data_IF_827228278350
#
_entry.id   IF_827228278350
#
_cell.length_a   1.000
_cell.length_b   1.000
_cell.length_c   1.000
_cell.angle_alpha   90.00
_cell.angle_beta   90.00
_cell.angle_gamma   90.00
#
_symmetry.space_group_name_H-M   'P 1'
#
loop_
_entity.id
_entity.type
_entity.pdbx_description
1 polymer ?
#
# COMPACT_ATOMS: atom_id res chain seq x y z
N UNK A 1 -2.94 15.59 -3.48
CA UNK A 1 -1.40 15.75 -2.42
C UNK A 1 -1.27 14.55 -1.72
N UNK A 2 -0.10 14.23 -1.60
CA UNK A 2 0.89 13.43 -0.67
C UNK A 2 1.41 13.71 0.55
N UNK A 3 1.03 13.58 1.58
CA UNK A 3 1.35 13.79 3.05
C UNK A 3 2.25 12.75 3.64
N UNK A 4 3.18 12.81 4.39
CA UNK A 4 4.26 11.74 4.74
C UNK A 4 5.01 11.97 5.89
N UNK A 5 5.02 11.71 6.67
CA UNK A 5 6.34 11.65 7.99
C UNK A 5 6.99 10.42 8.81
N UNK A 6 7.64 10.63 9.41
CA UNK A 6 8.55 9.36 10.01
C UNK A 6 7.80 8.43 11.19
N UNK A 7 7.97 7.66 10.98
CA UNK A 7 6.97 6.51 11.87
C UNK A 7 7.58 6.59 13.16
N UNK A 8 7.32 6.96 14.35
CA UNK A 8 7.74 7.14 15.68
C UNK A 8 7.45 5.37 16.21
N UNK A 9 8.30 5.17 17.14
CA UNK A 9 9.12 3.67 17.47
C UNK A 9 7.81 3.16 17.98
N UNK A 10 6.97 3.67 18.90
CA UNK A 10 5.81 3.91 20.07
C UNK A 10 4.47 3.87 18.84
N UNK A 11 4.26 2.40 17.64
CA UNK A 11 3.01 2.63 17.01
C UNK A 11 2.04 1.67 17.34
N UNK A 12 2.07 1.86 18.95
CA UNK A 12 0.85 1.55 19.81
C UNK A 12 -0.59 2.82 20.08
N UNK A 13 0.23 3.91 19.71
CA UNK A 13 -0.75 5.18 19.68
C UNK A 13 -1.51 5.42 18.79
N UNK A 14 -2.72 6.02 18.84
CA UNK A 14 -3.77 5.96 17.98
C UNK A 14 -3.06 7.00 16.47
N UNK A 15 -3.13 6.61 15.44
CA UNK A 15 -2.76 7.05 13.82
C UNK A 15 -3.04 8.34 13.95
N UNK A 16 -4.52 8.70 14.23
CA UNK A 16 -4.90 10.42 14.19
C UNK A 16 -4.43 11.00 15.18
N UNK A 17 -4.17 10.54 16.79
CA UNK A 17 -3.44 11.74 17.29
C UNK A 17 -1.93 12.04 16.80
N UNK A 18 -0.90 10.90 16.30
CA UNK A 18 0.04 11.35 15.73
C UNK A 18 0.06 12.17 14.77
N UNK A 19 -1.08 12.11 13.29
CA UNK A 19 -0.78 13.06 12.79
C UNK A 19 -1.32 14.62 12.87
N UNK A 20 -2.11 14.84 13.94
CA UNK A 20 -2.71 15.60 15.20
C UNK A 20 -1.65 16.71 16.11
N UNK A 21 -0.99 15.65 16.61
CA UNK A 21 0.17 16.06 17.18
C UNK A 21 1.59 16.17 16.41
N UNK A 22 1.54 16.09 15.26
CA UNK A 22 3.00 16.27 14.53
C UNK A 22 3.49 17.90 14.05
N UNK A 23 4.71 18.15 14.75
CA UNK A 23 4.89 19.25 14.00
C UNK A 23 5.35 19.26 12.42
N UNK A 24 4.78 20.46 12.12
CA UNK A 24 4.64 20.88 10.59
C UNK A 24 5.76 20.83 9.87
N UNK A 25 7.33 21.21 10.55
CA UNK A 25 8.73 20.17 10.04
C UNK A 25 8.88 19.27 9.97
N UNK A 26 8.04 18.25 10.56
CA UNK A 26 8.03 16.37 10.23
C UNK A 26 6.97 16.62 9.22
N UNK A 27 6.50 16.85 8.98
CA UNK A 27 4.91 16.66 8.10
C UNK A 27 6.20 17.18 6.29
N UNK A 28 5.99 15.85 5.24
CA UNK A 28 6.33 15.93 3.93
C UNK A 28 5.87 16.14 2.97
N UNK A 29 5.01 16.71 2.01
CA UNK A 29 4.11 17.17 1.12
C UNK A 29 4.49 16.93 -0.16
N UNK A 30 3.99 16.17 -0.92
CA UNK A 30 4.01 15.58 -2.13
C UNK A 30 3.14 16.41 -3.24
N UNK A 31 3.34 17.50 -4.18
CA UNK A 31 2.13 17.78 -4.94
C UNK A 31 2.00 17.11 -6.50
N UNK A 32 1.02 15.88 -6.67
CA UNK A 32 1.40 15.46 -7.79
C UNK A 32 0.25 15.91 -8.87
N UNK A 33 0.30 15.63 -10.28
CA UNK A 33 -0.44 16.20 -11.36
C UNK A 33 -1.12 15.25 -12.21
N UNK A 34 -2.63 14.95 -11.93
CA UNK A 34 -3.28 14.09 -12.92
C UNK A 34 -2.76 14.37 -14.03
N UNK A 35 -2.56 13.51 -15.30
CA UNK A 35 -2.14 13.38 -16.63
C UNK A 35 -3.64 12.54 -16.78
N UNK A 36 -4.37 12.94 -17.61
CA UNK A 36 -5.56 12.39 -18.25
C UNK A 36 -4.73 11.82 -20.43
N UNK A 37 -5.37 10.74 -20.41
CA UNK A 37 -4.71 10.18 -21.69
C UNK A 37 -5.91 8.85 -22.31
N UNK A 38 -6.09 9.73 -23.36
CA UNK A 38 -7.55 8.98 -23.75
C UNK A 38 -6.11 7.68 -24.50
N UNK A 39 -7.20 6.76 -24.73
CA UNK A 39 -6.51 5.87 -25.35
C UNK A 39 -6.51 5.92 -26.87
N UNK A 40 -5.63 5.28 -27.19
CA UNK A 40 -5.26 5.60 -28.96
C UNK A 40 -6.27 4.46 -29.10
N UNK A 41 -7.74 4.91 -29.76
CA UNK A 41 -8.38 4.10 -30.10
C UNK A 41 -8.00 3.83 -31.74
N UNK A 42 -7.82 3.05 -31.88
CA UNK A 42 -7.37 2.14 -33.34
C UNK A 42 -8.49 2.79 -34.26
N UNK A 43 -8.72 3.80 -35.00
CA UNK A 43 -9.56 3.53 -36.45
C UNK A 43 -9.96 2.35 -37.40
N UNK A 44 -10.74 1.45 -36.25
CA UNK A 44 -11.15 0.35 -36.99
C UNK A 44 -12.54 1.53 -37.41
N UNK A 45 -12.14 2.19 -38.86
CA UNK A 45 -13.67 2.12 -39.62
C UNK A 45 -14.86 2.32 -38.62
N UNK A 46 -15.64 3.11 -37.71
CA UNK A 46 -16.58 3.22 -37.47
C UNK A 46 -17.61 3.73 -38.73
N UNK A 47 -18.78 2.44 -38.97
CA UNK A 47 -20.16 2.66 -40.12
C UNK A 47 -20.80 4.01 -39.19
N UNK A 48 -21.82 4.68 -39.37
CA UNK A 48 -22.35 5.42 -38.59
C UNK A 48 -23.62 4.64 -37.69
N UNK A 49 -23.68 3.96 -36.87
CA UNK A 49 -24.89 3.83 -36.13
C UNK A 49 -25.14 3.45 -34.44
N UNK A 50 -24.67 4.38 -33.83
CA UNK A 50 -25.84 4.47 -32.58
C UNK A 50 -25.35 5.63 -31.48
N UNK A 51 -26.14 6.86 -32.51
CA UNK A 51 -26.83 8.20 -31.90
C UNK A 51 -28.13 7.33 -30.89
N UNK A 52 -27.83 7.59 -29.46
CA UNK A 52 -28.69 7.65 -28.28
C UNK A 52 -28.29 8.16 -26.67
N UNK A 53 -28.31 9.39 -26.87
CA UNK A 53 -28.53 9.95 -25.87
C UNK A 53 -28.21 9.76 -24.67
N UNK A 54 -27.64 10.62 -23.88
CA UNK A 54 -28.20 11.33 -22.54
C UNK A 54 -27.44 13.01 -22.57
N UNK A 55 -28.49 14.07 -22.26
CA UNK A 55 -28.39 15.15 -22.38
C UNK A 55 -27.84 15.55 -20.84
N UNK A 56 -27.35 16.22 -20.38
CA UNK A 56 -27.27 17.40 -19.27
C UNK A 56 -26.23 18.26 -18.38
N UNK A 57 -26.16 19.63 -19.09
CA UNK A 57 -25.78 20.69 -18.33
C UNK A 57 -24.75 21.61 -18.85
N UNK A 58 -25.32 22.51 -19.20
CA UNK A 58 -24.73 24.11 -19.75
C UNK A 58 -23.43 24.75 -19.49
N UNK A 59 -22.37 25.35 -19.71
CA UNK A 59 -22.67 26.73 -20.04
C UNK A 59 -21.50 27.22 -21.17
N UNK A 60 -21.73 28.39 -21.49
CA UNK A 60 -20.71 28.97 -22.76
C UNK A 60 -20.00 29.98 -22.89
N UNK A 61 -19.02 29.80 -22.70
CA UNK A 61 -18.18 31.07 -22.98
C UNK A 61 -17.61 31.12 -24.71
N UNK A 62 -17.99 32.18 -25.53
CA UNK A 62 -17.53 32.71 -26.74
C UNK A 62 -16.12 32.94 -26.48
N UNK A 63 -15.08 32.93 -27.68
CA UNK A 63 -15.20 34.17 -28.65
C UNK A 63 -13.78 33.90 -28.79
N UNK A 64 -12.89 33.97 -30.41
CA UNK A 64 -13.55 34.30 -31.17
C UNK A 64 -12.53 33.45 -32.65
N UNK A 65 -13.47 33.68 -33.70
CA UNK A 65 -12.35 33.57 -35.24
C UNK A 65 -11.19 33.96 -35.13
N UNK A 66 -10.38 33.26 -36.45
CA UNK A 66 -9.24 33.80 -37.53
C UNK A 66 -8.72 31.94 -38.06
N UNK A 67 -9.00 31.51 -38.76
CA UNK A 67 -8.99 31.90 -40.28
C UNK A 67 -7.71 31.18 -40.71
N UNK A 68 -8.21 30.43 -42.17
CA UNK A 68 -6.74 29.67 -42.89
C UNK A 68 -5.89 29.89 -43.44
N UNK A 69 -5.03 29.20 -43.38
CA UNK A 69 -3.51 29.28 -44.10
C UNK A 69 -2.66 27.89 -44.12
N UNK A 70 -3.17 26.74 -45.41
CA UNK A 70 -1.93 26.18 -45.70
C UNK A 70 -0.84 26.66 -45.88
N UNK A 71 0.12 26.39 -44.78
CA UNK A 71 1.52 26.67 -44.99
C UNK A 71 2.05 24.51 -45.54
N UNK A 72 1.81 24.01 -46.36
CA UNK A 72 2.78 22.76 -46.86
C UNK A 72 4.10 23.69 -46.61
N UNK A 73 5.48 23.56 -45.64
CA UNK A 73 6.47 23.80 -45.55
C UNK A 73 7.21 22.34 -45.59
N UNK A 74 8.21 22.16 -46.95
CA UNK A 74 9.34 21.23 -47.22
C UNK A 74 9.64 20.59 -45.98
N UNK A 75 10.22 19.01 -45.91
CA UNK A 75 10.65 18.52 -45.37
C UNK A 75 11.91 19.01 -44.68
N UNK A 76 12.87 18.82 -43.83
CA UNK A 76 13.80 17.70 -43.76
C UNK A 76 13.35 16.01 -43.49
N UNK A 77 13.52 15.22 -44.00
CA UNK A 77 13.50 13.91 -43.65
C UNK A 77 15.12 13.86 -42.78
N UNK A 78 14.45 14.17 -41.32
CA UNK A 78 15.56 13.28 -40.23
C UNK A 78 15.58 11.89 -40.71
N UNK A 79 16.19 10.75 -41.06
CA UNK A 79 16.58 9.84 -40.91
C UNK A 79 16.97 9.77 -39.38
N UNK A 80 15.83 8.70 -39.13
CA UNK A 80 15.27 7.92 -37.81
C UNK A 80 16.78 6.77 -37.76
N UNK A 81 17.41 7.16 -37.33
CA UNK A 81 18.60 5.65 -36.99
C UNK A 81 17.91 5.35 -35.74
N UNK A 82 16.84 4.19 -35.69
CA UNK A 82 17.33 2.98 -34.42
C UNK A 82 15.83 3.69 -33.61
N UNK A 83 14.52 3.08 -33.99
CA UNK A 83 13.69 2.72 -33.02
C UNK A 83 13.90 1.45 -33.05
N UNK A 84 14.22 0.52 -33.10
CA UNK A 84 15.11 -1.05 -33.27
C UNK A 84 15.77 -1.09 -31.77
N UNK A 85 16.59 -0.12 -31.57
CA UNK A 85 17.67 -0.47 -30.41
C UNK A 85 16.83 0.25 -29.10
N UNK A 86 15.85 1.31 -29.43
CA UNK A 86 15.07 1.47 -28.11
C UNK A 86 14.26 0.57 -27.60
N UNK A 87 13.97 0.30 -28.47
CA UNK A 87 12.81 -1.25 -28.33
C UNK A 87 13.10 -2.23 -27.45
N UNK A 88 14.77 -2.29 -28.32
CA UNK A 88 15.32 -3.54 -27.49
C UNK A 88 15.69 -3.16 -26.37
N UNK A 89 16.22 -1.97 -26.02
CA UNK A 89 16.69 -1.83 -24.86
C UNK A 89 15.49 -1.75 -23.39
N UNK A 90 14.66 -1.34 -23.80
CA UNK A 90 13.34 -1.23 -23.35
C UNK A 90 12.66 -2.61 -23.06
N UNK A 91 12.71 -3.70 -23.47
CA UNK A 91 12.46 -5.07 -23.41
C UNK A 91 13.61 -5.30 -22.64
N UNK A 92 14.88 -4.65 -22.36
CA UNK A 92 15.77 -5.52 -21.76
C UNK A 92 15.35 -5.18 -20.48
N UNK A 93 15.51 -3.76 -20.01
CA UNK A 93 14.93 -2.85 -18.68
C UNK A 93 13.92 -4.11 -18.42
N UNK A 94 12.56 -4.07 -18.80
CA UNK A 94 11.49 -5.03 -18.79
C UNK A 94 12.04 -6.33 -17.88
N UNK A 95 12.86 -6.97 -18.87
CA UNK A 95 13.18 -8.17 -18.05
C UNK A 95 14.00 -8.16 -16.77
N UNK A 96 14.75 -7.48 -17.32
CA UNK A 96 15.51 -6.97 -15.40
C UNK A 96 14.68 -6.51 -14.76
N UNK A 97 13.61 -5.60 -15.12
CA UNK A 97 12.43 -5.10 -13.79
C UNK A 97 11.84 -6.68 -12.85
N UNK A 98 11.22 -7.53 -13.35
CA UNK A 98 10.65 -8.68 -13.59
C UNK A 98 11.62 -9.97 -12.66
N UNK A 99 13.13 -9.26 -13.29
CA UNK A 99 14.18 -10.43 -12.27
C UNK A 99 13.83 -10.23 -11.01
N UNK A 100 14.00 -8.61 -10.71
CA UNK A 100 14.32 -7.96 -9.74
C UNK A 100 13.28 -8.15 -8.82
N UNK A 101 11.77 -8.10 -9.10
CA UNK A 101 10.78 -8.34 -8.69
C UNK A 101 10.68 -9.93 -8.49
N UNK A 102 10.83 -10.36 -9.00
CA UNK A 102 10.76 -11.90 -8.71
C UNK A 102 12.42 -12.13 -7.35
N UNK A 103 13.17 -11.28 -7.50
CA UNK A 103 14.03 -11.71 -6.75
C UNK A 103 13.53 -11.62 -5.03
N UNK A 104 13.01 -9.90 -5.05
CA UNK A 104 12.50 -9.42 -4.09
C UNK A 104 11.32 -9.95 -3.19
N UNK A 105 10.44 -10.39 -4.11
CA UNK A 105 9.42 -11.41 -3.75
C UNK A 105 9.68 -12.85 -2.81
N UNK A 106 11.12 -13.05 -3.06
CA UNK A 106 12.10 -14.43 -2.70
C UNK A 106 12.20 -14.14 -1.50
N UNK A 107 13.13 -12.90 -1.42
CA UNK A 107 13.58 -12.23 0.02
C UNK A 107 12.77 -12.38 0.93
N UNK A 108 11.62 -11.36 0.54
CA UNK A 108 10.42 -10.99 1.48
C UNK A 108 9.74 -12.11 1.84
N UNK A 109 9.17 -13.15 0.76
CA UNK A 109 8.63 -14.25 1.91
C UNK A 109 9.63 -15.01 2.54
N UNK A 110 11.12 -15.01 2.09
CA UNK A 110 11.94 -15.51 3.42
C UNK A 110 12.20 -14.88 4.54
N UNK A 111 12.15 -13.56 4.51
CA UNK A 111 12.20 -12.60 5.89
C UNK A 111 11.24 -12.74 6.38
N UNK A 112 9.90 -13.12 6.03
CA UNK A 112 8.70 -13.12 6.77
C UNK A 112 8.89 -14.51 7.43
N UNK A 113 9.19 -15.82 6.86
CA UNK A 113 9.56 -16.91 7.41
C UNK A 113 10.30 -17.13 8.50
N UNK A 114 11.79 -16.62 8.31
CA UNK A 114 12.61 -16.37 9.60
C UNK A 114 12.20 -15.11 10.70
N UNK A 115 11.09 -14.41 10.55
CA UNK A 115 10.32 -13.28 11.29
C UNK A 115 9.82 -14.16 12.43
N UNK A 116 8.83 -15.17 11.27
CA UNK A 116 7.98 -15.74 12.01
C UNK A 116 8.58 -16.92 12.87
N UNK A 117 9.88 -17.92 12.88
CA UNK A 117 10.34 -18.56 13.22
C UNK A 117 11.46 -17.86 14.26
N UNK A 118 11.61 -16.63 14.32
CA UNK A 118 12.35 -16.02 15.52
C UNK A 118 10.97 -15.83 16.61
N UNK A 119 10.33 -15.60 16.04
CA UNK A 119 8.85 -15.17 17.03
C UNK A 119 8.70 -16.69 18.09
N UNK A 120 8.65 -17.75 17.31
CA UNK A 120 8.44 -19.01 17.82
C UNK A 120 9.79 -19.39 18.39
N UNK A 121 10.78 -19.07 18.42
CA UNK A 121 12.48 -18.87 19.06
C UNK A 121 11.85 -18.48 20.47
N UNK A 122 12.11 -17.16 19.89
CA UNK A 122 11.93 -15.63 21.22
C UNK A 122 10.75 -16.22 22.06
N UNK A 123 9.65 -17.23 22.17
CA UNK A 123 8.39 -17.68 22.88
C UNK A 123 9.13 -18.76 23.13
N UNK A 124 9.87 -19.57 22.80
CA UNK A 124 10.00 -20.96 23.22
C UNK A 124 11.01 -20.70 24.47
N UNK A 125 12.05 -19.45 24.43
CA UNK A 125 12.93 -19.45 25.32
C UNK A 125 12.53 -18.35 26.10
N UNK A 126 11.75 -17.48 26.20
CA UNK A 126 10.50 -17.03 27.40
C UNK A 126 10.04 -17.97 28.04
N UNK A 127 9.79 -19.68 27.50
CA UNK A 127 9.11 -19.92 28.14
C UNK A 127 10.13 -21.21 29.22
N UNK A 128 11.53 -21.18 28.35
CA UNK A 128 12.57 -22.05 29.20
C UNK A 128 13.34 -21.40 29.66
N UNK A 129 12.91 -20.05 30.18
CA UNK A 129 14.24 -18.89 31.12
C UNK A 129 13.66 -18.88 32.38
N UNK A 130 12.65 -19.72 32.46
CA UNK A 130 12.10 -19.48 33.87
C UNK A 130 12.34 -20.62 34.80
N UNK A 131 13.69 -20.56 36.06
CA UNK A 131 13.72 -21.43 36.68
C UNK A 131 12.45 -21.92 37.52
N UNK A 132 11.59 -22.80 37.31
CA UNK A 132 10.70 -22.99 37.99
C UNK A 132 11.52 -24.24 38.32
N UNK A 133 11.30 -24.11 39.58
CA UNK A 133 11.68 -25.75 41.08
C UNK A 133 10.65 -26.82 40.15
N UNK A 134 11.41 -27.40 40.64
CA UNK A 134 10.57 -29.33 39.97
C UNK A 134 10.22 -29.36 41.54
N UNK A 135 8.63 -29.66 40.80
CA UNK A 135 7.74 -31.03 41.40
C UNK A 135 6.66 -31.32 40.64
N UNK A 136 6.94 -32.24 40.35
CA UNK A 136 6.66 -33.42 39.17
C UNK A 136 4.87 -33.11 39.97
N UNK A 137 3.67 -33.08 39.44
CA UNK A 137 2.53 -33.65 39.47
C UNK A 137 2.09 -33.53 38.50
N UNK A 138 1.88 -34.54 37.56
CA UNK A 138 1.00 -35.39 36.41
C UNK A 138 -0.41 -34.36 37.01
N UNK A 139 -1.04 -34.19 35.98
CA UNK A 139 -2.19 -34.49 35.23
C UNK A 139 -2.91 -33.22 34.59
N UNK A 140 -3.58 -33.58 33.62
CA UNK A 140 -4.78 -32.72 32.65
C UNK A 140 -3.91 -31.46 32.11
N UNK A 141 -3.82 -31.81 30.27
CA UNK A 141 -3.99 -30.96 29.79
C UNK A 141 -5.06 -30.49 29.64
N UNK A 142 -5.55 -29.24 30.18
CA UNK A 142 -6.38 -27.76 30.05
C UNK A 142 -5.47 -26.65 29.24
N UNK A 143 -6.62 -26.91 28.24
CA UNK A 143 -6.17 -25.77 27.60
C UNK A 143 -5.91 -24.68 27.99
N UNK A 144 -4.56 -24.06 27.61
CA UNK A 144 -4.35 -22.95 28.34
C UNK A 144 -4.90 -21.62 27.83
N UNK A 145 -5.93 -21.29 28.07
CA UNK A 145 -6.20 -19.68 27.95
C UNK A 145 -5.35 -18.81 27.58
N UNK A 146 -5.72 -17.68 26.61
CA UNK A 146 -4.84 -16.82 26.81
C UNK A 146 -4.27 -16.09 28.32
N UNK A 147 -3.15 -15.29 28.31
CA UNK A 147 -3.04 -15.05 30.09
C UNK A 147 -3.95 -13.66 30.08
N UNK A 148 -4.51 -12.93 28.97
CA UNK A 148 -5.59 -12.16 28.98
C UNK A 148 -6.90 -12.47 29.72
N UNK A 149 -7.16 -13.58 29.26
CA UNK A 149 -8.26 -14.35 29.50
C UNK A 149 -8.78 -14.21 31.19
N UNK A 150 -7.41 -14.91 31.98
CA UNK A 150 -7.43 -15.05 33.66
C UNK A 150 -7.58 -13.58 34.18
N UNK A 151 -7.15 -12.49 33.68
CA UNK A 151 -6.99 -10.81 33.76
C UNK A 151 -8.71 -10.58 33.61
N UNK A 152 -9.30 -10.69 32.77
CA UNK A 152 -11.00 -10.45 32.85
C UNK A 152 -11.44 -11.06 33.64
N UNK A 153 -11.54 -12.50 33.77
CA UNK A 153 -11.94 -13.15 34.44
C UNK A 153 -11.42 -12.89 36.14
N UNK A 154 -10.52 -12.49 36.91
CA UNK A 154 -10.07 -11.81 37.67
C UNK A 154 -11.21 -10.41 38.21
N UNK A 155 -11.20 -9.54 37.22
CA UNK A 155 -11.96 -8.27 37.48
C UNK A 155 -13.17 -8.82 37.20
N UNK A 156 -13.74 -9.62 36.94
CA UNK A 156 -15.28 -9.74 37.11
C UNK A 156 -15.45 -10.65 38.47
N UNK A 157 -14.73 -11.20 38.86
CA UNK A 157 -14.77 -11.88 40.19
C UNK A 157 -14.83 -10.97 41.19
N UNK A 158 -13.93 -9.65 40.75
CA UNK A 158 -13.60 -8.76 42.16
C UNK A 158 -14.85 -8.10 42.05
N UNK A 159 -15.20 -7.82 40.79
CA UNK A 159 -16.57 -6.66 40.75
C UNK A 159 -17.74 -7.28 40.98
N UNK A 160 -17.82 -8.22 41.24
CA UNK A 160 -19.23 -9.63 41.72
C UNK A 160 -18.50 -9.62 43.61
N UNK A 161 -17.31 -10.01 44.01
CA UNK A 161 -17.41 -9.86 45.13
C UNK A 161 -17.12 -8.63 45.49
N UNK A 162 -17.03 -7.25 44.98
CA UNK A 162 -16.92 -5.89 45.75
C UNK A 162 -18.71 -5.78 45.47
N UNK A 163 -19.46 -6.08 45.10
CA UNK A 163 -20.60 -5.40 44.91
C UNK A 163 -21.81 -6.18 45.71
N UNK A 164 -21.09 -7.81 46.39
CA UNK A 164 -21.85 -8.13 47.23
C UNK A 164 -21.29 -8.04 48.51
N UNK A 165 -20.36 -7.48 48.95
CA UNK A 165 -19.40 -7.08 50.21
C UNK A 165 -20.21 -5.36 50.39
N UNK A 166 -20.13 -4.62 49.72
CA UNK A 166 -20.43 -3.29 49.91
C UNK A 166 -21.65 -2.69 49.17
#
# INVERSE_FOLDING_TARGET
MVQSMFAPDNVTESHEMLWKDAPPESLMDTKLRCVFELPDVPQAQMTPESARQTEGGATVFNDSALDSSIKKTDSPKRASPSSGDELRKLQHEIKKAQTEIASLKAENSQLKDEGTRLRKVAITDTVMSTPSHSTETSTSQVSAFPPVVYIIAAIILGLIIGKFIL
#
